data_IF_246708943836
#
_entry.id   IF_246708943836
#
_cell.length_a   1.000
_cell.length_b   1.000
_cell.length_c   1.000
_cell.angle_alpha   90.00
_cell.angle_beta   90.00
_cell.angle_gamma   90.00
#
_symmetry.space_group_name_H-M   'P 1'
#
loop_
_entity.id
_entity.type
_entity.pdbx_description
1 polymer ?
#
# COMPACT_ATOMS: atom_id res chain seq x y z
N UNK A 1 -5.06 15.92 2.73
CA UNK A 1 -5.63 14.52 1.97
C UNK A 1 -6.18 15.24 0.85
N UNK A 2 -5.45 14.62 -0.20
CA UNK A 2 -6.45 15.18 -1.62
C UNK A 2 -6.62 13.99 -2.51
N UNK A 3 -7.62 13.98 -2.62
CA UNK A 3 -8.53 12.50 -3.20
C UNK A 3 -8.77 12.90 -5.00
N UNK A 4 -8.84 12.37 -5.70
CA UNK A 4 -9.35 12.43 -7.27
C UNK A 4 -9.70 10.77 -7.77
N UNK A 5 -10.32 10.62 -8.56
CA UNK A 5 -10.53 9.48 -9.30
C UNK A 5 -11.77 8.43 -8.28
N UNK A 6 -12.08 7.32 -8.21
CA UNK A 6 -13.28 6.75 -7.88
C UNK A 6 -13.51 7.32 -6.01
N UNK A 7 -11.72 7.21 -5.75
CA UNK A 7 -11.52 7.54 -4.29
C UNK A 7 -12.33 8.92 -3.92
N UNK A 8 -12.94 9.66 -4.79
CA UNK A 8 -14.16 11.28 -4.59
C UNK A 8 -15.44 10.65 -4.23
N UNK A 9 -15.79 9.39 -4.99
CA UNK A 9 -17.13 8.92 -5.55
C UNK A 9 -17.95 8.14 -4.19
N UNK A 10 -16.26 7.47 -3.62
CA UNK A 10 -16.38 6.25 -2.59
C UNK A 10 -16.28 6.16 -1.17
N UNK A 11 -15.39 7.50 -0.98
CA UNK A 11 -14.61 7.46 -0.29
C UNK A 11 -13.47 6.33 0.33
N UNK A 12 -13.40 6.34 1.81
CA UNK A 12 -11.69 5.25 2.00
C UNK A 12 -12.29 4.27 2.19
N UNK A 13 -12.26 3.24 1.34
CA UNK A 13 -13.10 2.17 2.19
C UNK A 13 -12.39 0.55 2.16
N UNK A 14 -11.18 0.77 1.93
CA UNK A 14 -10.33 0.08 2.86
C UNK A 14 -9.94 0.47 4.51
N UNK A 15 -9.88 1.27 5.04
CA UNK A 15 -10.66 1.73 6.41
C UNK A 15 -11.48 1.23 7.20
N UNK A 16 -12.74 1.53 6.17
CA UNK A 16 -13.95 0.92 6.81
C UNK A 16 -14.35 -0.30 6.00
N UNK A 17 -13.90 -1.56 6.24
CA UNK A 17 -14.04 -2.77 5.13
C UNK A 17 -15.96 -2.76 5.23
N UNK A 18 -16.51 -3.14 4.56
CA UNK A 18 -17.99 -3.73 4.37
C UNK A 18 -17.98 -5.07 4.75
N UNK A 19 -17.93 -5.56 5.59
CA UNK A 19 -18.03 -7.23 6.10
C UNK A 19 -19.03 -8.14 5.05
N UNK A 20 -19.77 -7.50 4.58
CA UNK A 20 -21.34 -7.59 3.32
C UNK A 20 -20.47 -7.84 2.19
N UNK A 21 -18.91 -7.23 1.78
CA UNK A 21 -18.28 -7.44 0.53
C UNK A 21 -18.05 -8.67 0.38
N UNK A 22 -18.14 -9.50 -0.98
CA UNK A 22 -18.02 -10.88 -1.09
C UNK A 22 -16.72 -11.50 -1.25
N UNK A 23 -15.42 -10.17 -1.88
CA UNK A 23 -14.43 -10.94 -1.77
C UNK A 23 -13.39 -10.51 -0.15
N UNK A 24 -14.22 -9.64 0.96
CA UNK A 24 -13.82 -9.87 2.72
C UNK A 24 -13.04 -11.03 2.73
N UNK A 25 -13.45 -12.15 3.19
CA UNK A 25 -12.53 -13.27 3.84
C UNK A 25 -11.15 -13.63 2.71
N UNK A 26 -11.72 -13.22 1.13
CA UNK A 26 -10.43 -13.59 0.84
C UNK A 26 -9.24 -12.16 0.75
N UNK A 27 -10.29 -11.04 0.66
CA UNK A 27 -8.51 -9.90 1.52
C UNK A 27 -8.34 -9.96 2.61
N UNK A 28 -8.82 -10.84 3.73
CA UNK A 28 -8.39 -10.64 4.87
C UNK A 28 -6.89 -11.74 5.02
N UNK A 29 -7.28 -13.01 4.15
CA UNK A 29 -6.41 -14.41 3.85
C UNK A 29 -5.01 -13.83 3.03
N UNK A 30 -5.48 -13.14 1.81
CA UNK A 30 -4.23 -12.45 1.27
C UNK A 30 -3.34 -11.60 2.00
N UNK A 31 -4.41 -10.41 2.89
CA UNK A 31 -3.11 -9.33 3.63
C UNK A 31 -2.91 -10.43 4.72
N UNK A 32 -3.13 -11.26 5.43
CA UNK A 32 -2.24 -12.08 6.52
C UNK A 32 -1.14 -12.53 5.64
N UNK A 33 -1.28 -13.11 4.84
CA UNK A 33 -0.11 -14.28 4.04
C UNK A 33 0.84 -13.07 3.63
N UNK A 34 0.38 -12.00 2.92
CA UNK A 34 1.55 -10.46 2.21
C UNK A 34 1.88 -10.28 3.61
N UNK A 35 1.62 -10.13 5.00
CA UNK A 35 2.02 -9.37 5.95
C UNK A 35 2.98 -10.27 7.16
N UNK A 36 2.50 -11.93 6.71
CA UNK A 36 3.35 -12.58 7.08
C UNK A 36 4.87 -12.92 5.74
N UNK A 37 4.27 -12.54 4.88
CA UNK A 37 5.90 -12.84 4.33
C UNK A 37 6.87 -11.43 4.46
N UNK A 38 5.99 -10.37 4.64
CA UNK A 38 6.97 -9.28 4.83
C UNK A 38 7.80 -9.17 6.15
N UNK A 39 7.24 -9.77 7.00
CA UNK A 39 7.21 -9.23 8.44
C UNK A 39 8.61 -10.66 8.48
N UNK A 40 9.37 -11.43 7.62
CA UNK A 40 10.27 -12.36 7.69
C UNK A 40 11.56 -11.66 6.84
N UNK A 41 11.43 -10.08 6.23
CA UNK A 41 12.58 -9.59 5.53
C UNK A 41 12.94 -8.52 6.81
N UNK A 42 14.43 -8.71 6.50
CA UNK A 42 14.85 -7.38 7.38
C UNK A 42 14.65 -6.44 7.06
N UNK A 43 13.91 -6.06 8.44
CA UNK A 43 13.82 -4.38 8.43
C UNK A 43 14.06 -2.90 7.60
N UNK A 44 15.61 -3.27 7.81
CA UNK A 44 16.29 -2.44 6.63
C UNK A 44 15.69 -2.36 4.90
N UNK A 45 15.84 -3.76 4.80
CA UNK A 45 14.93 -3.82 3.51
C UNK A 45 14.31 -2.52 2.90
N UNK A 46 14.13 -2.01 1.62
CA UNK A 46 13.37 -0.64 1.65
C UNK A 46 12.43 -1.53 0.31
N UNK A 47 11.30 -1.15 0.62
CA UNK A 47 10.12 -1.82 0.07
C UNK A 47 9.42 -0.83 -0.58
N UNK A 48 8.72 -1.12 -1.64
CA UNK A 48 7.31 -0.56 -2.54
C UNK A 48 6.10 -0.68 -2.75
N UNK A 49 5.21 -0.07 -2.54
CA UNK A 49 3.97 -0.83 -2.46
C UNK A 49 3.49 0.15 -3.34
N UNK A 50 3.34 -0.37 -4.55
CA UNK A 50 2.73 0.10 -6.07
C UNK A 50 1.56 -0.53 -6.30
N UNK A 51 0.85 0.72 -6.19
CA UNK A 51 -0.54 0.83 -6.33
C UNK A 51 -1.23 0.29 -4.86
N UNK A 52 -0.79 1.70 -3.88
CA UNK A 52 -1.09 0.69 -2.74
C UNK A 52 -2.18 1.42 -1.94
N UNK A 53 -3.57 2.04 -3.12
CA UNK A 53 -4.76 2.91 -2.72
C UNK A 53 -4.12 3.79 -1.37
N UNK A 54 -5.16 3.64 -0.24
CA UNK A 54 -5.27 4.49 0.25
C UNK A 54 -3.58 4.02 2.00
N UNK A 55 -3.07 3.13 1.40
CA UNK A 55 -1.62 2.99 2.13
C UNK A 55 -1.80 2.35 3.54
N UNK A 56 -3.03 1.26 3.58
CA UNK A 56 -3.27 0.58 4.50
C UNK A 56 -1.99 -0.28 5.19
N UNK A 57 -0.98 -1.20 4.18
CA UNK A 57 -0.23 -1.64 4.25
C UNK A 57 1.07 -0.92 4.75
N UNK A 58 1.03 -0.01 3.97
CA UNK A 58 2.21 0.80 4.20
C UNK A 58 2.45 1.71 5.70
N UNK A 59 1.04 2.12 6.00
CA UNK A 59 0.87 2.23 7.20
C UNK A 59 1.32 1.64 8.64
N UNK A 60 0.69 0.12 8.42
CA UNK A 60 0.52 -0.55 9.50
C UNK A 60 2.39 -0.96 9.21
N UNK A 61 2.89 -1.66 8.67
CA UNK A 61 4.18 -1.69 8.54
C UNK A 61 5.59 -0.69 8.47
N UNK A 62 5.09 0.93 8.69
CA UNK A 62 5.95 1.59 8.65
C UNK A 62 6.11 1.95 10.40
N UNK A 63 4.84 1.83 10.96
CA UNK A 63 4.48 1.60 12.76
C UNK A 63 5.26 0.65 13.30
N UNK A 64 5.80 -0.74 12.79
CA UNK A 64 6.39 -1.59 13.07
C UNK A 64 7.61 -1.65 12.61
N UNK A 65 8.06 -0.26 11.91
CA UNK A 65 9.64 0.30 11.66
C UNK A 65 10.26 -0.11 10.50
N UNK A 66 9.46 -0.78 9.31
CA UNK A 66 10.03 -1.05 7.96
C UNK A 66 10.15 0.11 7.43
N UNK A 67 11.25 -0.42 6.89
CA UNK A 67 11.63 0.65 5.51
C UNK A 67 10.64 0.43 4.28
N UNK A 68 9.53 1.24 4.23
CA UNK A 68 8.53 0.78 3.55
C UNK A 68 7.42 1.90 2.95
N UNK A 69 7.41 2.07 1.58
CA UNK A 69 7.09 3.83 0.80
C UNK A 69 5.77 3.15 -0.13
N UNK A 70 4.58 4.00 -0.01
CA UNK A 70 3.38 3.52 -1.03
C UNK A 70 3.94 4.50 -2.28
N UNK A 71 3.15 3.74 -3.08
CA UNK A 71 3.06 4.97 -4.21
C UNK A 71 1.25 4.46 -5.03
N UNK A 72 0.63 6.07 -5.38
CA UNK A 72 -0.57 5.11 -5.47
C UNK A 72 -0.73 6.88 -6.94
N UNK A 73 -1.13 6.08 -7.65
CA UNK A 73 -1.91 7.13 -8.90
C UNK A 73 -2.87 8.35 -8.39
N UNK A 74 -3.79 8.15 -7.14
CA UNK A 74 -4.74 8.94 -7.12
C UNK A 74 -4.72 8.96 -5.59
N UNK A 75 -4.03 8.64 -4.98
CA UNK A 75 -4.33 8.83 -3.91
C UNK A 75 -2.31 9.34 -3.23
N UNK A 76 -2.27 10.23 -1.80
CA UNK A 76 -1.09 10.90 -1.10
C UNK A 76 -1.43 10.83 0.27
N UNK A 77 -0.37 10.56 1.25
CA UNK A 77 -0.54 10.62 2.57
C UNK A 77 0.94 10.98 3.06
N UNK A 78 1.47 10.82 4.33
CA UNK A 78 2.67 10.88 4.22
C UNK A 78 3.53 10.17 4.27
N UNK A 79 2.95 8.83 3.82
CA UNK A 79 3.89 7.58 3.92
C UNK A 79 3.74 6.88 2.26
N UNK A 80 2.76 8.04 1.69
CA UNK A 80 2.24 7.48 0.19
C UNK A 80 2.72 8.60 -0.92
N UNK A 81 3.04 8.36 -1.80
CA UNK A 81 3.87 9.45 -2.93
C UNK A 81 2.23 9.00 -4.09
N UNK A 82 1.96 10.34 -4.37
CA UNK A 82 0.95 10.56 -5.91
C UNK A 82 2.06 10.06 -6.94
N UNK A 83 1.98 9.07 -8.10
CA UNK A 83 2.78 9.05 -9.08
C UNK A 83 2.02 7.75 -10.29
N UNK A 84 2.65 7.91 -11.10
CA UNK A 84 2.52 6.65 -11.79
C UNK A 84 3.20 5.56 -12.02
N UNK A 85 2.47 4.42 -11.89
CA UNK A 85 3.56 2.77 -12.00
C UNK A 85 4.53 3.48 -13.56
N UNK A 86 3.56 3.83 -14.30
CA UNK A 86 4.60 3.75 -15.66
C UNK A 86 5.62 4.83 -15.88
N UNK A 87 5.51 5.77 -14.58
CA UNK A 87 6.92 6.95 -14.24
C UNK A 87 6.57 7.09 -12.84
N UNK A 88 7.79 6.18 -12.21
CA UNK A 88 7.98 6.43 -10.60
C UNK A 88 9.08 7.46 -10.29
N UNK A 89 8.65 8.17 -9.64
CA UNK A 89 9.58 9.14 -8.80
C UNK A 89 10.64 8.57 -7.94
N UNK A 90 11.18 7.78 -8.47
CA UNK A 90 12.20 6.64 -8.16
C UNK A 90 13.32 6.79 -8.39
N UNK A 91 14.50 6.80 -8.29
CA UNK A 91 15.85 6.25 -9.26
C UNK A 91 15.65 4.73 -9.07
N UNK A 92 16.10 4.20 -10.34
CA UNK A 92 16.73 2.83 -10.89
C UNK A 92 17.26 1.87 -9.09
N UNK A 93 16.89 0.89 -9.21
CA UNK A 93 17.69 0.37 -8.35
C UNK A 93 17.80 0.82 -6.79
N UNK A 94 16.37 1.35 -6.41
CA UNK A 94 15.92 1.81 -5.05
C UNK A 94 15.61 0.75 -4.28
N UNK A 95 14.64 0.26 -4.56
CA UNK A 95 13.95 -0.87 -4.09
C UNK A 95 14.61 -2.36 -3.62
N UNK A 96 14.27 -2.75 -2.37
CA UNK A 96 15.06 -4.64 -2.81
C UNK A 96 13.76 -5.29 -2.56
N UNK A 97 12.35 -4.74 -2.50
CA UNK A 97 10.95 -5.92 -2.72
C UNK A 97 10.12 -4.97 -3.26
N UNK A 98 9.52 -5.12 -4.29
CA UNK A 98 8.22 -4.37 -4.50
C UNK A 98 6.92 -5.02 -4.67
N UNK A 99 6.03 -4.60 -4.28
CA UNK A 99 4.35 -5.19 -4.11
C UNK A 99 3.42 -4.54 -4.90
N UNK A 100 2.97 -5.35 -6.04
CA UNK A 100 1.29 -4.47 -6.68
C UNK A 100 0.39 -5.88 -6.55
N UNK A 101 -0.37 -5.47 -5.57
CA UNK A 101 -1.69 -6.05 -4.94
C UNK A 101 -2.75 -5.82 -5.51
#
# INVERSE_FOLDING_TARGET
MRLSGEYRDKGEYHKNLDKNWPYYPVYLEKMAFVKKILRDLDRKSKILDAGCGEGILVEELKKEGFDIIGLDYNYSSKYVKKGSIFDMPFKDETFDVILCL
#
